data_IF_704771536113
#
_entry.id   IF_704771536113
#
_cell.length_a   1.000
_cell.length_b   1.000
_cell.length_c   1.000
_cell.angle_alpha   90.00
_cell.angle_beta   90.00
_cell.angle_gamma   90.00
#
_symmetry.space_group_name_H-M   'P 1'
#
loop_
_entity.id
_entity.type
_entity.pdbx_description
1 polymer ?
#
# COMPACT_ATOMS: atom_id res chain seq x y z
N UNK A 1 26.35 -16.43 6.55
CA UNK A 1 26.50 -16.04 5.36
C UNK A 1 24.82 -16.29 4.83
N UNK A 2 24.01 -15.51 5.45
CA UNK A 2 22.38 -15.35 5.20
C UNK A 2 22.08 -15.07 3.97
N UNK A 3 21.29 -16.63 3.65
CA UNK A 3 20.58 -16.59 1.99
C UNK A 3 19.09 -16.33 2.04
N UNK A 4 18.87 -15.26 1.76
CA UNK A 4 17.53 -14.68 1.33
C UNK A 4 16.95 -15.31 0.28
N UNK A 5 16.01 -15.79 0.23
CA UNK A 5 15.10 -16.67 -0.71
C UNK A 5 14.00 -16.18 -1.14
N UNK A 6 13.42 -16.09 -2.27
CA UNK A 6 12.22 -15.14 -2.81
C UNK A 6 11.00 -15.10 -1.93
N UNK A 7 11.05 -15.92 -0.89
CA UNK A 7 9.96 -16.02 -0.11
C UNK A 7 10.11 -15.30 1.73
N UNK A 8 10.68 -14.59 1.56
CA UNK A 8 11.72 -13.81 2.71
C UNK A 8 11.50 -15.00 3.89
N UNK A 9 12.40 -15.99 3.44
CA UNK A 9 12.48 -16.77 4.46
C UNK A 9 14.49 -16.34 4.46
N UNK A 10 14.89 -16.22 5.58
CA UNK A 10 16.37 -15.62 6.38
C UNK A 10 16.77 -16.97 7.07
N UNK A 11 17.53 -18.26 6.55
CA UNK A 11 17.95 -18.94 7.55
C UNK A 11 19.77 -18.34 8.29
N UNK A 12 19.69 -18.19 9.41
CA UNK A 12 20.76 -17.55 10.42
C UNK A 12 21.54 -18.89 10.38
N UNK A 13 22.98 -18.50 10.28
CA UNK A 13 24.10 -19.76 10.39
C UNK A 13 23.97 -20.83 12.10
N UNK A 14 23.00 -20.13 12.74
CA UNK A 14 22.98 -20.99 14.36
C UNK A 14 21.72 -21.99 13.74
N UNK A 15 21.02 -21.99 12.40
CA UNK A 15 20.03 -22.98 12.26
C UNK A 15 18.77 -22.34 12.25
N UNK A 16 18.73 -21.17 13.10
CA UNK A 16 17.02 -20.10 12.96
C UNK A 16 16.56 -19.50 12.17
N UNK A 17 15.65 -20.14 11.77
CA UNK A 17 14.97 -19.52 10.35
C UNK A 17 13.89 -18.55 10.99
N UNK A 18 14.26 -17.32 10.23
CA UNK A 18 13.07 -16.73 10.12
C UNK A 18 12.33 -16.17 8.56
N UNK A 19 10.66 -16.54 8.99
CA UNK A 19 9.85 -16.15 7.55
C UNK A 19 9.15 -15.18 7.65
N UNK A 20 9.76 -14.20 6.66
CA UNK A 20 8.99 -13.07 6.61
C UNK A 20 8.13 -13.29 5.73
N UNK A 21 6.97 -13.07 6.75
CA UNK A 21 5.01 -13.55 5.55
C UNK A 21 5.25 -11.70 5.58
N UNK A 22 5.92 -11.38 4.09
CA UNK A 22 5.16 -10.04 3.81
C UNK A 22 3.85 -9.73 3.83
N UNK A 23 3.06 -8.94 4.21
CA UNK A 23 1.88 -8.64 3.96
C UNK A 23 1.71 -8.12 2.52
N UNK A 24 0.31 -8.34 2.15
CA UNK A 24 -0.13 -7.86 0.89
C UNK A 24 0.05 -6.54 0.73
N UNK A 25 0.04 -5.09 1.58
CA UNK A 25 -0.16 -4.04 1.48
C UNK A 25 1.56 -4.09 1.21
N UNK A 26 2.46 -4.22 1.51
CA UNK A 26 3.65 -4.18 1.37
C UNK A 26 4.44 -4.58 -0.27
N UNK A 27 4.02 -6.33 -0.47
CA UNK A 27 3.85 -6.39 -2.20
C UNK A 27 3.25 -5.39 -2.48
N UNK A 28 1.97 -4.59 -2.76
CA UNK A 28 1.87 -3.61 -3.37
C UNK A 28 2.41 -2.34 -3.42
N UNK A 29 2.87 -2.25 -2.45
CA UNK A 29 4.01 -0.92 -2.34
C UNK A 29 5.47 -1.02 -2.97
N UNK A 30 5.53 -2.24 -2.88
CA UNK A 30 7.19 -2.53 -3.75
C UNK A 30 7.00 -2.63 -5.45
N UNK A 31 5.74 -3.03 -5.44
CA UNK A 31 5.21 -3.47 -7.06
C UNK A 31 4.68 -1.78 -7.41
N UNK A 32 4.26 -0.90 -6.91
CA UNK A 32 4.20 -0.07 -7.39
C UNK A 32 5.56 1.06 -7.54
N UNK A 33 6.43 0.74 -6.11
CA UNK A 33 7.57 1.64 -6.82
C UNK A 33 8.73 1.13 -8.40
N UNK A 34 8.56 -0.50 -7.95
CA UNK A 34 8.63 -0.97 -8.95
C UNK A 34 8.57 -0.67 -10.79
N UNK A 35 6.87 -0.20 -10.69
CA UNK A 35 6.38 0.57 -11.58
C UNK A 35 7.00 1.99 -12.13
N UNK A 36 7.18 2.11 -11.15
CA UNK A 36 7.96 3.86 -11.08
C UNK A 36 9.14 4.01 -11.63
N UNK A 37 10.01 2.88 -11.23
CA UNK A 37 11.27 2.37 -11.96
C UNK A 37 11.52 2.26 -13.22
N UNK A 38 10.10 1.61 -13.57
CA UNK A 38 10.00 0.92 -14.84
C UNK A 38 9.70 2.19 -15.83
N UNK A 39 9.25 3.01 -15.43
CA UNK A 39 8.77 4.31 -15.95
C UNK A 39 9.46 5.22 -16.44
N UNK A 40 10.64 5.88 -15.27
CA UNK A 40 11.48 6.57 -15.71
C UNK A 40 12.64 6.29 -16.19
N UNK A 41 13.34 4.44 -16.57
CA UNK A 41 14.14 4.07 -17.17
C UNK A 41 13.79 3.98 -18.65
N UNK A 42 12.69 4.50 -18.99
CA UNK A 42 12.48 4.61 -20.07
C UNK A 42 12.05 6.39 -20.99
N UNK A 43 11.40 7.16 -19.94
CA UNK A 43 11.41 8.36 -19.87
C UNK A 43 12.59 9.13 -20.77
N UNK A 44 13.77 9.23 -20.05
CA UNK A 44 15.24 9.11 -21.15
C UNK A 44 15.08 8.65 -22.18
N UNK A 45 14.33 7.32 -23.22
CA UNK A 45 15.14 7.16 -23.93
C UNK A 45 13.83 7.62 -25.35
N UNK A 46 14.35 8.46 -26.13
CA UNK A 46 13.81 9.26 -26.98
C UNK A 46 13.20 7.94 -28.10
N UNK A 47 12.10 8.08 -28.05
CA UNK A 47 11.48 6.69 -28.62
C UNK A 47 9.81 6.40 -28.67
N UNK A 48 9.38 6.06 -29.71
CA UNK A 48 7.95 6.00 -29.44
C UNK A 48 8.02 4.64 -28.69
N UNK A 49 8.54 3.75 -28.74
CA UNK A 49 8.50 2.79 -28.39
C UNK A 49 8.63 2.79 -26.94
N UNK A 50 9.62 3.39 -25.76
CA UNK A 50 9.86 4.14 -24.77
C UNK A 50 8.81 4.77 -24.58
N UNK A 51 8.21 5.85 -24.71
CA UNK A 51 7.16 6.74 -24.27
C UNK A 51 5.58 5.83 -24.11
N UNK A 52 5.41 4.89 -25.23
CA UNK A 52 4.71 3.16 -24.60
C UNK A 52 4.26 3.04 -23.18
N UNK A 53 5.56 2.34 -23.38
CA UNK A 53 6.02 2.39 -22.36
C UNK A 53 6.36 3.13 -21.30
N UNK A 54 6.60 3.89 -21.27
CA UNK A 54 6.16 5.14 -20.03
C UNK A 54 4.76 4.91 -19.36
N UNK A 55 4.00 5.59 -21.08
CA UNK A 55 2.40 5.30 -20.52
C UNK A 55 1.74 4.12 -19.15
N UNK A 56 2.51 3.04 -20.18
CA UNK A 56 1.90 1.71 -19.46
C UNK A 56 2.16 1.71 -17.97
N UNK A 57 3.95 2.13 -17.05
CA UNK A 57 4.37 1.61 -16.81
C UNK A 57 3.45 2.72 -15.57
N UNK A 58 3.10 3.77 -15.83
CA UNK A 58 2.57 5.18 -14.94
C UNK A 58 0.90 4.51 -14.76
N UNK A 59 0.86 3.98 -15.56
CA UNK A 59 -0.91 3.51 -16.17
C UNK A 59 -0.72 2.30 -14.50
N UNK A 60 0.01 1.35 -14.06
CA UNK A 60 0.25 0.54 -13.87
C UNK A 60 0.52 0.68 -12.04
N UNK A 61 1.28 1.56 -12.15
CA UNK A 61 1.71 2.38 -11.11
C UNK A 61 0.36 2.80 -10.30
N UNK A 62 -0.54 3.73 -11.22
CA UNK A 62 -1.41 4.50 -10.32
C UNK A 62 -2.98 3.39 -10.41
N UNK A 63 -2.40 2.53 -11.00
CA UNK A 63 -3.83 0.82 -10.45
C UNK A 63 -3.20 0.07 -9.08
N UNK A 64 -1.42 -0.44 -9.00
CA UNK A 64 -0.93 -0.73 -7.66
C UNK A 64 -1.12 0.50 -7.03
N UNK A 65 -1.19 1.47 -7.15
CA UNK A 65 -1.45 2.50 -5.80
C UNK A 65 -2.58 2.83 -5.15
N UNK A 66 -3.73 2.52 -5.77
CA UNK A 66 -4.78 2.59 -5.94
C UNK A 66 -5.62 1.48 -4.80
N UNK A 67 -4.97 0.20 -5.21
CA UNK A 67 -5.08 -1.05 -4.86
C UNK A 67 -4.60 -1.55 -3.70
N UNK A 68 -3.12 -0.53 -3.44
CA UNK A 68 -2.31 -0.44 -2.38
C UNK A 68 -3.33 0.36 -1.01
N UNK A 69 -3.65 1.24 -1.28
CA UNK A 69 -4.70 2.16 -0.34
C UNK A 69 -5.67 1.46 -0.34
N UNK A 70 -6.86 0.79 -0.99
CA UNK A 70 -7.85 0.26 -1.04
C UNK A 70 -7.48 -0.89 0.29
N UNK A 71 -6.60 -1.60 -0.01
CA UNK A 71 -6.12 -2.79 0.73
C UNK A 71 -5.63 -2.55 2.26
N UNK A 72 -5.05 -1.36 2.56
CA UNK A 72 -4.83 -0.97 3.63
C UNK A 72 -5.70 -0.19 4.58
N UNK A 73 -6.87 0.43 4.19
CA UNK A 73 -8.50 1.32 4.35
C UNK A 73 -9.04 0.30 4.73
N UNK A 74 -9.23 -1.06 3.80
CA UNK A 74 -10.36 -2.14 4.43
C UNK A 74 -9.41 -2.86 5.54
N UNK A 75 -8.33 -2.68 5.65
CA UNK A 75 -7.29 -3.85 6.80
C UNK A 75 -8.07 -3.09 7.73
N UNK A 76 -7.81 -1.75 7.88
CA UNK A 76 -8.03 -0.94 9.11
C UNK A 76 -9.52 -0.49 9.38
N UNK A 77 -10.61 -1.03 8.59
CA UNK A 77 -11.87 -0.77 9.05
C UNK A 77 -12.24 -2.15 9.43
N UNK A 78 -11.63 -3.17 8.90
CA UNK A 78 -11.87 -4.93 9.50
C UNK A 78 -11.31 -4.62 10.67
N UNK A 79 -10.02 -4.56 11.25
CA UNK A 79 -9.22 -4.50 12.85
C UNK A 79 -10.52 -3.51 13.56
N UNK A 80 -11.16 -2.23 13.04
CA UNK A 80 -11.93 -1.73 14.08
C UNK A 80 -13.75 -2.16 13.64
N UNK A 81 -13.85 -3.23 13.65
CA UNK A 81 -15.05 -4.26 13.29
C UNK A 81 -16.29 -3.49 12.13
N UNK A 82 -15.64 -3.30 11.51
CA UNK A 82 -16.28 -2.38 10.67
C UNK A 82 -16.35 -3.28 8.67
N UNK A 83 -17.36 -3.21 8.15
CA UNK A 83 -16.94 -4.12 6.73
C UNK A 83 -16.17 -3.42 6.14
N UNK A 84 -15.81 -4.42 5.05
CA UNK A 84 -15.17 -3.68 3.71
C UNK A 84 -15.60 -3.46 2.82
N UNK A 85 -15.09 -2.76 1.86
CA UNK A 85 -15.66 -3.13 0.22
C UNK A 85 -16.68 -1.94 0.04
N UNK A 86 -16.33 -0.58 0.96
CA UNK A 86 -17.18 0.72 0.55
C UNK A 86 -16.17 0.82 -0.44
N UNK A 87 -16.67 2.52 -0.79
CA UNK A 87 -16.32 3.21 -1.43
C UNK A 87 -14.89 3.80 -0.85
N UNK A 88 -13.68 4.06 -1.71
CA UNK A 88 -12.43 4.99 -0.72
C UNK A 88 -12.41 5.73 -0.62
N UNK A 89 -13.95 7.01 -0.73
CA UNK A 89 -14.12 8.20 -0.25
C UNK A 89 -15.02 8.22 1.15
N UNK A 90 -15.63 6.98 1.17
CA UNK A 90 -16.48 6.58 2.77
C UNK A 90 -15.19 6.01 3.66
N UNK A 91 -14.94 4.83 2.82
CA UNK A 91 -13.74 4.60 3.79
C UNK A 91 -12.60 5.58 4.28
N UNK A 92 -12.27 6.40 3.79
CA UNK A 92 -11.56 7.64 4.18
C UNK A 92 -12.70 8.75 5.06
N UNK A 93 -13.43 8.50 5.27
CA UNK A 93 -14.76 9.56 5.84
C UNK A 93 -15.03 8.96 7.31
N UNK A 94 -15.26 7.79 7.18
CA UNK A 94 -15.33 6.55 8.23
C UNK A 94 -14.49 6.95 9.13
N UNK A 95 -12.89 6.55 9.01
CA UNK A 95 -11.81 6.67 9.44
C UNK A 95 -10.99 8.12 9.84
N UNK A 96 -11.67 9.18 9.55
CA UNK A 96 -11.29 10.43 9.93
C UNK A 96 -12.39 10.71 11.30
N UNK A 97 -13.72 10.27 11.02
CA UNK A 97 -15.04 10.16 11.97
C UNK A 97 -14.26 9.89 13.43
N UNK A 98 -13.94 8.20 12.69
CA UNK A 98 -13.40 7.55 13.94
C UNK A 98 -12.20 8.14 14.71
N UNK A 99 -11.22 8.42 13.75
CA UNK A 99 -9.72 9.16 14.65
C UNK A 99 -10.19 10.62 15.31
N UNK A 100 -11.59 11.18 14.81
CA UNK A 100 -11.62 12.52 15.19
C UNK A 100 -12.34 11.99 16.83
N UNK A 101 -13.03 10.99 17.32
CA UNK A 101 -13.49 10.85 18.06
C UNK A 101 -12.86 10.58 19.44
N UNK A 102 -11.51 9.55 18.92
CA UNK A 102 -10.92 8.68 19.59
C UNK A 102 -9.47 9.64 19.88
N UNK A 103 -9.23 11.05 18.69
CA UNK A 103 -7.89 11.75 19.17
C UNK A 103 -8.20 13.46 19.22
N UNK A 104 -9.38 13.63 19.14
CA UNK A 104 -9.88 15.07 19.07
C UNK A 104 -9.73 16.13 18.09
N UNK A 105 -8.65 15.28 17.27
CA UNK A 105 -8.18 16.12 15.93
C UNK A 105 -8.73 16.08 14.81
N UNK A 106 -8.86 17.07 14.19
CA UNK A 106 -9.02 17.03 12.55
C UNK A 106 -8.03 17.11 11.54
N UNK A 107 -8.25 16.24 10.48
CA UNK A 107 -7.12 16.46 9.56
C UNK A 107 -8.04 16.58 8.38
N UNK A 108 -7.19 18.22 7.41
CA UNK A 108 -7.95 18.67 6.39
C UNK A 108 -7.40 17.17 4.99
N UNK A 109 -8.46 16.86 4.40
CA UNK A 109 -8.27 15.90 3.34
C UNK A 109 -9.34 16.25 2.20
N UNK A 110 -9.40 17.16 1.98
CA UNK A 110 -10.64 17.48 0.39
C UNK A 110 -10.00 17.37 -0.42
N UNK A 111 -8.73 17.29 -0.62
CA UNK A 111 -7.50 16.99 -2.22
C UNK A 111 -7.43 15.46 -2.02
N UNK A 112 -7.40 14.87 -1.10
CA UNK A 112 -7.23 13.13 -1.10
C UNK A 112 -8.81 12.81 -1.51
N UNK A 113 -9.66 13.24 -1.19
CA UNK A 113 -11.24 12.87 -1.07
C UNK A 113 -11.85 13.53 -2.75
N UNK A 114 -11.32 14.07 -3.43
CA UNK A 114 -11.48 14.58 -4.64
C UNK A 114 -10.73 13.81 -5.77
N UNK A 115 -9.32 13.62 -5.14
CA UNK A 115 -8.83 12.09 -6.19
C UNK A 115 -9.35 10.70 -6.18
N UNK A 116 -10.04 10.55 -4.89
CA UNK A 116 -10.46 8.94 -4.49
C UNK A 116 -11.36 9.18 -5.27
N UNK A 117 -12.79 10.05 -5.46
CA UNK A 117 -14.04 9.87 -6.17
C UNK A 117 -13.27 10.30 -7.41
N UNK A 118 -12.76 10.79 -7.76
CA UNK A 118 -12.15 11.15 -9.51
C UNK A 118 -11.91 10.21 -10.10
N UNK A 119 -11.30 8.97 -9.38
CA UNK A 119 -11.03 7.56 -9.57
C UNK A 119 -11.99 6.59 -9.66
N UNK A 120 -12.83 6.69 -8.35
CA UNK A 120 -14.00 5.62 -8.51
C UNK A 120 -14.96 6.01 -9.53
N UNK A 121 -15.34 7.70 -9.99
CA UNK A 121 -16.12 7.73 -10.92
C UNK A 121 -15.55 7.87 -12.55
N UNK A 122 -14.60 8.07 -12.64
CA UNK A 122 -14.19 8.35 -14.19
C UNK A 122 -12.22 7.62 -14.15
N UNK A 123 -12.18 6.23 -14.11
CA UNK A 123 -11.08 5.41 -13.31
C UNK A 123 -10.65 5.68 -14.88
N UNK A 124 -11.30 5.74 -15.96
CA UNK A 124 -10.52 5.43 -17.50
C UNK A 124 -9.74 7.15 -17.85
N UNK A 125 -10.79 7.86 -17.42
CA UNK A 125 -10.09 9.29 -17.76
C UNK A 125 -8.99 9.26 -17.23
N UNK A 126 -8.61 8.77 -15.64
CA UNK A 126 -7.55 9.35 -15.15
C UNK A 126 -6.63 8.15 -15.28
N UNK A 127 -6.69 7.19 -15.52
CA UNK A 127 -6.02 6.41 -16.44
C UNK A 127 -4.98 6.76 -18.14
N UNK A 128 -5.77 7.56 -18.37
CA UNK A 128 -5.46 7.57 -19.85
C UNK A 128 -4.66 9.57 -19.68
N UNK A 129 -4.81 9.92 -18.86
CA UNK A 129 -4.41 11.67 -18.66
C UNK A 129 -2.91 11.34 -17.27
N UNK A 130 -2.70 10.24 -16.97
CA UNK A 130 -2.02 10.28 -16.02
C UNK A 130 -0.13 10.59 -16.41
N UNK A 131 0.20 11.56 -15.89
CA UNK A 131 1.60 12.43 -15.84
C UNK A 131 2.02 11.66 -14.54
N UNK A 132 3.57 11.86 -14.54
CA UNK A 132 4.24 11.69 -13.01
C UNK A 132 4.22 12.79 -12.49
N UNK A 133 4.09 13.89 -12.67
CA UNK A 133 3.68 14.73 -11.61
C UNK A 133 2.21 14.34 -10.86
N UNK A 134 0.91 14.56 -11.71
CA UNK A 134 -0.20 13.64 -11.17
C UNK A 134 0.07 12.71 -10.26
N UNK A 135 0.69 11.57 -10.69
CA UNK A 135 1.11 10.10 -9.54
C UNK A 135 1.86 10.88 -8.35
N UNK A 136 2.64 11.71 -8.34
CA UNK A 136 3.83 11.66 -7.69
C UNK A 136 2.39 12.61 -6.51
N UNK A 137 1.61 13.62 -7.40
CA UNK A 137 0.29 14.20 -6.39
C UNK A 137 -0.30 13.66 -5.37
N UNK A 138 -0.97 12.24 -6.49
CA UNK A 138 -2.00 11.64 -5.61
C UNK A 138 -1.01 10.47 -4.71
N UNK A 139 0.85 9.91 -5.02
CA UNK A 139 1.19 9.11 -3.69
C UNK A 139 1.28 9.85 -2.92
N UNK A 140 1.34 11.21 -2.59
CA UNK A 140 1.98 12.13 -1.74
C UNK A 140 -0.02 12.41 -1.11
N UNK A 141 -0.71 12.53 -1.40
CA UNK A 141 -1.98 12.85 -1.05
C UNK A 141 -2.31 11.34 -0.31
N UNK A 142 -2.40 10.42 -0.49
CA UNK A 142 -2.14 9.08 0.34
C UNK A 142 -1.58 8.58 1.23
N UNK A 143 -0.45 9.05 1.31
CA UNK A 143 0.71 8.58 2.01
C UNK A 143 0.33 9.74 2.95
N UNK A 144 0.04 11.20 3.26
CA UNK A 144 -0.21 11.98 4.28
C UNK A 144 -1.72 11.68 4.69
N UNK A 145 -2.73 10.96 4.16
CA UNK A 145 -3.72 10.61 5.05
C UNK A 145 -3.33 9.16 5.66
N UNK A 146 -2.42 8.15 5.48
CA UNK A 146 -1.77 6.98 5.88
C UNK A 146 -1.26 7.61 7.47
N UNK A 147 -0.33 8.41 6.65
CA UNK A 147 0.59 8.93 7.97
C UNK A 147 0.07 9.46 9.02
N UNK A 148 -0.87 10.51 8.78
CA UNK A 148 -1.75 10.76 9.38
C UNK A 148 -2.53 10.19 10.87
N UNK A 149 -2.95 9.01 9.77
CA UNK A 149 -4.00 7.77 11.02
C UNK A 149 -3.21 7.20 12.02
N UNK A 150 -1.62 6.80 11.10
CA UNK A 150 -0.44 5.94 11.89
C UNK A 150 0.07 6.80 13.33
N UNK A 151 0.00 8.32 13.02
CA UNK A 151 0.42 9.10 13.95
C UNK A 151 -1.10 9.38 14.73
N UNK A 152 -2.10 9.08 14.72
CA UNK A 152 -2.96 9.62 15.88
C UNK A 152 -3.58 7.98 16.43
N UNK A 153 -3.60 6.85 15.71
CA UNK A 153 -4.30 5.45 16.46
C UNK A 153 -2.95 4.56 16.05
N UNK A 154 -3.22 3.43 16.64
CA UNK A 154 -2.55 2.30 16.58
C UNK A 154 -2.61 1.57 15.35
N UNK A 155 -3.53 1.55 14.17
CA UNK A 155 -3.03 1.47 12.80
C UNK A 155 -1.80 0.99 12.15
N UNK A 156 -1.76 0.65 11.26
CA UNK A 156 0.07 0.73 10.49
C UNK A 156 -0.56 -0.42 8.95
N UNK A 157 0.00 0.45 8.42
CA UNK A 157 0.00 0.36 7.19
C UNK A 157 0.26 -0.75 6.59
N UNK A 158 1.69 -1.32 7.23
CA UNK A 158 2.37 -2.22 7.27
C UNK A 158 2.87 -3.24 8.57
N UNK A 159 1.93 -4.03 9.11
CA UNK A 159 2.01 -4.12 10.11
C UNK A 159 3.01 -5.23 10.72
N UNK A 160 3.75 -5.40 11.62
CA UNK A 160 4.88 -6.12 12.31
C UNK A 160 4.16 -7.98 11.81
N UNK A 161 5.30 -8.45 11.54
CA UNK A 161 4.63 -9.72 11.57
C UNK A 161 4.39 -10.17 12.53
N UNK A 162 3.15 -11.16 12.86
CA UNK A 162 2.57 -11.21 14.09
C UNK A 162 4.14 -12.24 14.65
N UNK A 163 4.42 -12.75 15.96
CA UNK A 163 5.23 -13.39 16.65
C UNK A 163 4.70 -14.84 16.78
N UNK A 164 3.93 -14.98 16.33
CA UNK A 164 3.27 -16.51 15.89
C UNK A 164 3.87 -17.36 15.16
N UNK A 165 5.10 -17.30 14.37
CA UNK A 165 5.83 -18.09 13.78
C UNK A 165 7.09 -18.35 14.86
N UNK A 166 6.64 -18.16 15.94
CA UNK A 166 7.34 -18.93 17.32
C UNK A 166 6.36 -19.94 17.94
N UNK A 167 4.86 -20.05 17.76
CA UNK A 167 3.96 -20.95 18.36
C UNK A 167 3.69 -21.94 17.03
N UNK A 168 3.89 -21.59 16.03
CA UNK A 168 3.87 -22.76 15.00
C UNK A 168 5.12 -23.35 14.71
N UNK A 169 6.47 -22.96 14.80
CA UNK A 169 7.59 -23.97 14.82
C UNK A 169 7.58 -24.73 16.45
N UNK A 170 7.31 -24.10 17.09
CA UNK A 170 6.95 -24.90 18.65
C UNK A 170 5.64 -26.13 18.69
N UNK A 171 4.82 -25.76 17.56
CA UNK A 171 3.86 -26.66 17.12
C UNK A 171 4.55 -27.91 16.49
N UNK A 172 5.14 -27.79 15.36
CA UNK A 172 5.86 -28.62 14.55
C UNK A 172 7.12 -29.02 14.71
N UNK A 173 7.86 -28.45 16.05
CA UNK A 173 9.01 -29.25 16.46
C UNK A 173 8.52 -29.85 17.64
N UNK A 174 7.65 -29.93 18.76
CA UNK A 174 7.30 -30.16 19.38
C UNK A 174 6.45 -31.85 19.41
N UNK A 175 6.37 -32.31 18.33
CA UNK A 175 6.30 -33.41 18.18
C UNK A 175 7.23 -34.76 17.57
N UNK A 176 8.76 -34.58 18.20
CA UNK A 176 9.60 -35.66 18.04
C UNK A 176 10.02 -35.84 19.84
#
# INVERSE_FOLDING_TARGET
>A
MDVKTKFGVTIFSNGDMDILKESLPEDLWRDYQFFCKKADSHRHKQSPKASLLVRRYERTAIITLFTFFSTVLDSWRIRQGAASGVSLSTACQDLLEDCRKWSGKEGDFAHLLAIVNRYEENRQAVLENISEETRCDIEKSMCAFLDYMEGQTDLRRFPEAASGTEGLMKHLMGSI
#
